data_IF_119622995557
#
_entry.id   IF_119622995557
#
_cell.length_a   1.000
_cell.length_b   1.000
_cell.length_c   1.000
_cell.angle_alpha   90.00
_cell.angle_beta   90.00
_cell.angle_gamma   90.00
#
_symmetry.space_group_name_H-M   'P 1'
#
loop_
_entity.id
_entity.type
_entity.pdbx_description
1 polymer ?
#
# COMPACT_ATOMS: atom_id res chain seq x y z
N UNK A 1 -48.63 12.86 -1.96
CA UNK A 1 -47.42 13.67 -2.28
C UNK A 1 -46.55 13.43 -0.86
N UNK A 2 -45.15 13.29 -1.31
CA UNK A 2 -44.15 13.07 -0.23
C UNK A 2 -43.08 14.56 -0.96
N UNK A 3 -43.52 15.73 0.17
CA UNK A 3 -42.63 16.95 0.02
C UNK A 3 -41.08 16.20 0.15
N UNK A 4 -39.83 16.50 -0.53
CA UNK A 4 -38.73 16.12 -0.68
C UNK A 4 -37.72 17.48 0.06
N UNK A 5 -36.97 17.46 0.22
CA UNK A 5 -36.02 18.55 0.45
C UNK A 5 -35.19 18.43 -0.88
N UNK A 6 -34.47 19.68 -1.09
CA UNK A 6 -33.75 19.89 -2.53
C UNK A 6 -32.44 18.78 -2.12
N UNK A 7 -32.02 18.51 -1.12
CA UNK A 7 -30.87 17.47 -0.60
C UNK A 7 -31.36 16.12 -1.10
N UNK A 8 -32.87 16.17 -0.73
CA UNK A 8 -33.13 14.63 -0.84
C UNK A 8 -33.39 13.95 -2.74
N UNK A 9 -33.81 15.09 -3.53
CA UNK A 9 -34.02 15.15 -4.49
C UNK A 9 -32.52 15.30 -5.44
N UNK A 10 -31.55 15.38 -5.05
CA UNK A 10 -30.41 15.57 -5.77
C UNK A 10 -30.03 14.11 -5.74
N UNK A 11 -30.06 13.79 -3.61
CA UNK A 11 -29.68 12.20 -4.16
C UNK A 11 -30.72 11.16 -4.68
N UNK A 12 -31.58 11.34 -5.09
CA UNK A 12 -32.60 10.60 -5.36
C UNK A 12 -31.93 10.42 -6.72
N UNK A 13 -31.85 12.05 -7.32
CA UNK A 13 -31.41 12.09 -8.79
C UNK A 13 -30.00 11.60 -9.04
N UNK A 14 -28.90 11.38 -8.20
CA UNK A 14 -27.94 10.77 -7.98
C UNK A 14 -27.81 9.17 -8.35
N UNK A 15 -28.58 8.74 -6.78
CA UNK A 15 -29.21 6.80 -6.81
C UNK A 15 -29.77 6.64 -8.63
N UNK A 16 -30.32 7.52 -9.26
CA UNK A 16 -30.84 6.99 -10.25
C UNK A 16 -30.38 6.61 -11.30
N UNK A 17 -28.84 7.65 -11.26
CA UNK A 17 -28.02 7.82 -12.65
C UNK A 17 -27.01 7.10 -12.36
N UNK A 18 -26.85 6.72 -11.27
CA UNK A 18 -25.60 5.37 -10.59
C UNK A 18 -26.34 4.05 -11.38
N UNK A 19 -27.74 3.95 -10.84
CA UNK A 19 -28.57 2.54 -11.75
C UNK A 19 -28.72 2.77 -13.20
N UNK A 20 -28.33 3.56 -14.08
CA UNK A 20 -27.91 3.18 -15.73
C UNK A 20 -27.47 2.79 -15.67
N UNK A 21 -27.01 1.64 -16.98
CA UNK A 21 -26.51 0.95 -17.38
C UNK A 21 -24.90 1.44 -17.99
N UNK A 22 -24.86 2.30 -17.98
CA UNK A 22 -23.83 3.26 -19.12
C UNK A 22 -23.11 3.82 -18.25
N UNK A 23 -22.63 3.42 -17.15
CA UNK A 23 -21.87 4.28 -16.16
C UNK A 23 -20.50 3.35 -16.91
N UNK A 24 -19.04 3.67 -16.81
CA UNK A 24 -17.82 3.58 -16.54
C UNK A 24 -17.96 2.99 -15.41
N UNK A 25 -16.54 2.38 -14.38
CA UNK A 25 -16.24 1.80 -13.63
C UNK A 25 -15.33 3.07 -12.13
N UNK A 26 -15.16 4.37 -12.91
CA UNK A 26 -14.46 5.24 -12.36
C UNK A 26 -15.92 6.20 -12.14
N UNK A 27 -16.53 6.31 -12.72
CA UNK A 27 -17.96 7.26 -13.09
C UNK A 27 -18.95 6.81 -11.52
N UNK A 28 -19.06 5.48 -11.71
CA UNK A 28 -19.39 4.55 -10.55
C UNK A 28 -18.91 4.61 -9.07
N UNK A 29 -17.33 4.57 -9.22
CA UNK A 29 -16.97 5.02 -7.97
C UNK A 29 -16.80 6.41 -7.61
N UNK A 30 -16.77 7.42 -8.50
CA UNK A 30 -17.05 9.18 -8.14
C UNK A 30 -18.18 9.13 -7.17
N UNK A 31 -19.33 8.35 -8.01
CA UNK A 31 -20.60 9.09 -7.80
C UNK A 31 -20.96 8.40 -6.29
N UNK A 32 -20.37 6.92 -5.76
CA UNK A 32 -20.52 6.46 -4.71
C UNK A 32 -19.46 7.48 -3.73
N UNK A 33 -18.64 7.98 -3.80
CA UNK A 33 -17.85 8.87 -3.32
C UNK A 33 -18.56 10.04 -3.09
N UNK A 34 -19.57 11.04 -3.96
CA UNK A 34 -20.27 11.67 -3.52
C UNK A 34 -21.24 11.41 -2.48
N UNK A 35 -22.18 9.98 -2.59
CA UNK A 35 -22.85 10.08 -2.12
C UNK A 35 -22.28 9.81 -0.31
N UNK A 36 -21.05 9.59 -0.11
CA UNK A 36 -20.52 8.83 1.28
C UNK A 36 -20.01 10.46 2.07
N UNK A 37 -20.14 11.64 1.01
CA UNK A 37 -18.87 13.08 1.54
C UNK A 37 -20.40 13.86 1.35
N UNK A 38 -20.71 13.83 0.69
CA UNK A 38 -22.10 15.18 0.46
C UNK A 38 -23.51 14.47 1.17
N UNK A 39 -23.69 13.80 1.25
CA UNK A 39 -24.83 13.31 1.76
C UNK A 39 -24.70 12.74 3.39
N UNK A 40 -23.02 12.37 3.34
CA UNK A 40 -23.32 11.98 5.22
C UNK A 40 -23.46 10.04 4.99
N UNK A 41 -23.39 9.56 4.33
CA UNK A 41 -24.15 8.10 3.67
C UNK A 41 -22.97 6.86 4.50
N UNK A 42 -23.32 6.29 4.96
CA UNK A 42 -22.20 5.32 5.21
C UNK A 42 -22.04 4.22 3.87
N UNK A 43 -21.02 3.05 4.56
CA UNK A 43 -21.05 2.66 3.09
C UNK A 43 -22.11 1.75 2.77
N UNK A 44 -22.29 1.21 4.30
CA UNK A 44 -24.17 0.08 4.09
C UNK A 44 -24.92 0.44 3.61
N UNK A 45 -25.46 2.08 3.65
CA UNK A 45 -26.48 2.59 3.16
C UNK A 45 -26.57 2.99 2.06
N UNK A 46 -25.30 3.13 1.62
CA UNK A 46 -25.25 3.25 -0.30
C UNK A 46 -25.32 2.14 -0.72
N UNK A 47 -24.74 0.72 -0.23
CA UNK A 47 -25.11 -0.03 -0.91
C UNK A 47 -26.34 -0.50 -0.85
N UNK A 48 -26.88 -0.68 0.11
CA UNK A 48 -29.01 -0.92 -0.08
C UNK A 48 -29.11 0.28 -0.83
N UNK A 49 -29.12 1.31 -0.91
CA UNK A 49 -29.57 2.09 -1.79
C UNK A 49 -29.59 2.20 -3.54
N UNK A 50 -28.36 1.53 -3.98
CA UNK A 50 -28.17 1.61 -5.12
C UNK A 50 -27.92 -0.13 -5.31
N UNK A 51 -28.46 -1.12 -4.56
CA UNK A 51 -28.96 -2.53 -4.72
C UNK A 51 -27.77 -3.06 -4.71
N UNK A 52 -26.66 -2.89 -4.41
CA UNK A 52 -25.28 -3.66 -4.26
C UNK A 52 -24.89 -4.11 -2.95
N UNK A 53 -23.44 -5.22 -3.14
CA UNK A 53 -22.99 -5.21 -1.57
C UNK A 53 -22.16 -4.22 -1.54
N UNK A 54 -21.56 -4.37 -0.05
CA UNK A 54 -20.76 -3.29 -0.01
C UNK A 54 -19.37 -3.25 0.01
N UNK A 55 -19.21 -4.87 0.09
CA UNK A 55 -17.64 -4.95 -1.04
C UNK A 55 -17.94 -4.37 -2.47
N UNK A 56 -18.77 -4.69 -3.22
CA UNK A 56 -18.58 -4.27 -4.39
C UNK A 56 -18.58 -2.14 -4.36
N UNK A 57 -19.39 -1.28 -3.43
CA UNK A 57 -19.21 0.10 -3.27
C UNK A 57 -17.93 0.37 -2.78
N UNK A 58 -17.30 -0.42 -1.92
CA UNK A 58 -15.94 -0.33 -0.97
C UNK A 58 -14.96 -0.56 -2.57
N UNK A 59 -15.10 -1.52 -3.22
CA UNK A 59 -13.51 -2.21 -4.46
C UNK A 59 -13.82 -0.63 -5.72
N UNK A 60 -15.21 -0.87 -5.57
CA UNK A 60 -15.17 0.48 -6.85
C UNK A 60 -14.48 1.70 -6.16
N UNK A 61 -14.84 2.55 -5.05
CA UNK A 61 -14.38 3.70 -4.08
C UNK A 61 -12.94 3.19 -4.15
N UNK A 62 -11.98 2.26 -3.98
CA UNK A 62 -10.57 1.89 -3.91
C UNK A 62 -10.01 2.55 -5.42
N UNK A 63 -10.96 2.32 -6.34
CA UNK A 63 -10.39 2.53 -7.55
C UNK A 63 -9.76 4.01 -7.62
N UNK A 64 -10.40 5.48 -7.16
CA UNK A 64 -10.20 5.91 -6.91
C UNK A 64 -8.49 6.17 -6.33
N UNK A 65 -8.35 5.28 -5.61
CA UNK A 65 -6.90 5.24 -5.52
C UNK A 65 -5.77 5.28 -6.24
N UNK A 66 -5.85 4.86 -7.36
CA UNK A 66 -5.28 4.60 -8.50
C UNK A 66 -4.60 5.62 -9.21
N UNK A 67 -3.51 5.85 -9.60
CA UNK A 67 -2.58 6.73 -10.42
C UNK A 67 -3.82 7.31 -11.57
N UNK A 68 -3.98 8.57 -11.97
CA UNK A 68 -5.02 8.89 -13.04
C UNK A 68 -4.98 8.23 -14.40
N UNK A 69 -4.06 7.69 -15.19
CA UNK A 69 -3.14 7.25 -15.97
C UNK A 69 -4.09 5.83 -16.04
N UNK A 70 -4.11 5.47 -15.17
CA UNK A 70 -4.55 3.75 -14.78
C UNK A 70 -6.01 3.83 -14.22
N UNK A 71 -6.39 5.14 -14.38
CA UNK A 71 -8.00 5.15 -13.83
C UNK A 71 -8.64 5.11 -15.62
N UNK A 72 -7.38 5.99 -16.21
CA UNK A 72 -8.01 6.04 -18.02
C UNK A 72 -7.45 4.73 -18.52
N UNK A 73 -6.99 4.45 -18.15
CA UNK A 73 -6.89 2.65 -18.77
C UNK A 73 -8.36 2.11 -18.37
N UNK A 74 -8.23 2.22 -17.06
CA UNK A 74 -10.26 1.00 -16.84
C UNK A 74 -11.34 2.08 -17.36
N UNK A 75 -11.05 3.33 -17.92
CA UNK A 75 -12.23 3.81 -18.59
C UNK A 75 -12.62 3.52 -20.21
N UNK A 76 -11.45 3.28 -20.52
CA UNK A 76 -10.55 3.20 -22.15
C UNK A 76 -11.04 1.37 -22.24
N UNK A 77 -11.33 0.76 -21.55
CA UNK A 77 -11.60 -0.73 -21.46
C UNK A 77 -10.12 -1.25 -22.13
N UNK A 78 -9.18 -0.44 -22.25
CA UNK A 78 -7.96 -1.08 -21.76
C UNK A 78 -7.41 -2.29 -20.62
N UNK A 79 -7.90 -2.41 -19.47
CA UNK A 79 -7.59 -3.52 -18.34
C UNK A 79 -8.93 -3.89 -17.64
N UNK A 80 -9.34 -4.88 -17.33
CA UNK A 80 -10.26 -4.98 -16.40
C UNK A 80 -10.20 -3.93 -14.96
N UNK A 81 -11.33 -3.92 -14.22
CA UNK A 81 -11.54 -3.84 -12.60
C UNK A 81 -10.72 -4.69 -12.30
N UNK A 82 -10.73 -5.58 -12.23
CA UNK A 82 -10.09 -6.64 -11.51
C UNK A 82 -8.55 -6.47 -11.50
N UNK A 83 -7.90 -6.14 -12.65
CA UNK A 83 -6.85 -6.01 -13.04
C UNK A 83 -6.38 -5.04 -11.85
N UNK A 84 -6.72 -3.44 -11.99
CA UNK A 84 -7.35 -2.37 -11.73
C UNK A 84 -6.84 -2.35 -9.93
N UNK A 85 -8.08 -3.97 -9.73
CA UNK A 85 -8.15 -3.99 -7.80
C UNK A 85 -6.55 -4.87 -7.73
N UNK A 86 -6.01 -5.29 -8.48
CA UNK A 86 -4.55 -6.22 -7.89
C UNK A 86 -3.75 -4.81 -8.31
N UNK A 87 -3.69 -3.52 -9.11
CA UNK A 87 -2.50 -2.92 -8.83
C UNK A 87 -2.57 -1.89 -7.66
N UNK A 88 -3.96 -1.97 -7.19
CA UNK A 88 -4.00 -1.10 -5.68
C UNK A 88 -3.26 -1.83 -4.27
N UNK A 89 -2.12 -2.26 -4.87
CA UNK A 89 -1.38 -3.45 -3.71
C UNK A 89 0.09 -2.74 -4.01
N UNK A 90 0.02 -1.85 -5.23
CA UNK A 90 1.51 -1.04 -5.49
C UNK A 90 1.52 0.57 -5.22
N UNK A 91 2.35 0.68 -4.06
CA UNK A 91 1.94 1.93 -3.16
C UNK A 91 2.91 3.30 -4.43
N UNK A 92 3.37 3.03 -4.95
CA UNK A 92 4.27 3.97 -6.15
C UNK A 92 3.32 4.32 -7.39
N UNK A 93 2.71 5.23 -7.22
CA UNK A 93 2.14 5.48 -8.43
C UNK A 93 2.62 5.66 -9.95
N UNK A 94 3.79 6.00 -9.75
CA UNK A 94 4.68 5.16 -11.50
C UNK A 94 4.65 4.04 -11.43
N UNK A 95 5.17 2.99 -10.71
CA UNK A 95 5.09 1.51 -11.17
C UNK A 95 4.08 1.18 -11.31
N UNK A 96 3.36 1.41 -10.73
CA UNK A 96 1.53 0.81 -10.88
C UNK A 96 1.31 1.16 -12.22
N UNK A 97 1.66 2.57 -13.21
CA UNK A 97 1.59 2.95 -14.18
C UNK A 97 2.12 1.57 -15.19
N UNK A 98 3.49 1.92 -14.86
CA UNK A 98 4.48 0.89 -15.49
C UNK A 98 3.84 -0.51 -15.59
N UNK A 99 3.65 -1.21 -14.86
CA UNK A 99 2.55 -2.50 -14.31
C UNK A 99 1.69 -2.66 -15.28
N UNK A 100 0.42 -1.73 -14.93
CA UNK A 100 -0.33 -1.67 -15.58
C UNK A 100 -0.83 -1.78 -17.21
N UNK A 101 0.61 -0.76 -17.82
CA UNK A 101 1.02 -0.84 -18.89
C UNK A 101 1.59 -2.39 -19.34
N UNK A 102 2.46 -3.36 -18.46
CA UNK A 102 2.65 -4.67 -18.95
C UNK A 102 1.41 -5.19 -18.49
N UNK A 103 0.40 -5.24 -17.95
CA UNK A 103 -1.03 -6.15 -17.74
C UNK A 103 -1.88 -6.26 -19.33
N UNK A 104 -1.52 -4.76 -19.78
CA UNK A 104 -2.11 -4.82 -21.25
C UNK A 104 -1.60 -5.04 -22.05
N UNK A 105 0.02 -4.78 -22.36
CA UNK A 105 0.83 -5.45 -23.32
C UNK A 105 0.66 -7.14 -23.56
N UNK A 106 1.03 -7.63 -22.61
CA UNK A 106 1.35 -8.94 -22.21
C UNK A 106 -0.44 -9.73 -22.35
N UNK A 107 -1.05 -9.26 -21.85
CA UNK A 107 -2.16 -9.52 -21.83
C UNK A 107 -2.92 -10.76 -20.72
N UNK A 108 -2.32 -10.37 -19.33
CA UNK A 108 -2.10 -10.96 -18.42
C UNK A 108 -3.57 -10.87 -17.28
N UNK A 109 -4.04 -12.41 -17.25
CA UNK A 109 -5.08 -12.50 -16.31
C UNK A 109 -5.12 -12.01 -15.03
N UNK A 110 -6.31 -11.86 -14.67
CA UNK A 110 -6.19 -10.92 -13.00
C UNK A 110 -5.53 -12.07 -12.24
N UNK A 111 -5.32 -13.02 -12.37
CA UNK A 111 -4.31 -13.98 -11.51
C UNK A 111 -2.95 -13.68 -11.83
N UNK A 112 -2.66 -13.83 -12.82
CA UNK A 112 -1.13 -13.43 -13.54
C UNK A 112 -0.89 -11.75 -12.70
N UNK A 113 -1.79 -11.11 -13.15
CA UNK A 113 -1.23 -9.67 -12.10
C UNK A 113 -1.51 -9.68 -11.00
N UNK A 114 -2.00 -10.45 -10.52
CA UNK A 114 -2.13 -10.44 -8.38
C UNK A 114 -0.82 -10.98 -7.99
N UNK A 115 0.11 -12.22 -9.07
CA UNK A 115 1.15 -12.76 -8.50
C UNK A 115 2.37 -11.72 -8.82
N UNK A 116 2.56 -11.09 -10.12
CA UNK A 116 2.93 -9.48 -10.69
C UNK A 116 3.14 -8.93 -9.02
N UNK A 117 2.35 -8.25 -9.29
CA UNK A 117 2.12 -7.41 -7.79
C UNK A 117 2.62 -7.91 -6.36
N UNK A 118 2.02 -9.24 -6.16
CA UNK A 118 2.64 -9.97 -4.99
C UNK A 118 4.50 -9.99 -5.34
N UNK A 119 4.90 -10.39 -6.42
CA UNK A 119 6.41 -10.43 -6.79
C UNK A 119 7.01 -8.68 -6.80
N UNK A 120 6.29 -8.33 -6.83
CA UNK A 120 6.96 -6.59 -6.45
C UNK A 120 7.09 -5.83 -5.07
N UNK A 121 6.06 -6.22 -4.52
CA UNK A 121 5.67 -6.18 -2.88
C UNK A 121 6.97 -7.11 -2.14
N UNK A 122 7.32 -8.18 -2.76
CA UNK A 122 8.30 -8.88 -1.83
C UNK A 122 9.67 -8.23 -2.08
N UNK A 123 9.69 -7.95 -3.39
CA UNK A 123 11.04 -7.05 -4.11
C UNK A 123 11.09 -6.07 -3.17
N UNK A 124 9.95 -5.24 -3.13
CA UNK A 124 10.07 -3.91 -2.15
C UNK A 124 10.88 -4.15 -0.77
N UNK A 125 9.93 -5.33 0.10
CA UNK A 125 10.39 -5.79 1.37
C UNK A 125 12.28 -6.04 1.62
N UNK A 126 12.29 -7.01 0.71
CA UNK A 126 14.01 -7.64 0.41
C UNK A 126 15.02 -6.19 0.43
N UNK A 127 14.61 -5.19 -0.52
CA UNK A 127 15.25 -4.39 -0.69
C UNK A 127 15.60 -3.43 0.79
N UNK A 128 14.25 -3.02 1.39
CA UNK A 128 13.34 -2.57 2.38
C UNK A 128 14.69 -3.28 3.68
N UNK A 129 14.59 -4.35 3.52
CA UNK A 129 15.31 -5.38 4.85
C UNK A 129 17.19 -5.30 4.81
N UNK A 130 17.27 -5.50 3.14
CA UNK A 130 18.63 -5.01 3.42
C UNK A 130 19.26 -3.63 3.51
N UNK A 131 18.54 -2.71 3.20
CA UNK A 131 19.45 -1.18 3.27
C UNK A 131 18.98 -1.12 5.08
N UNK A 132 18.23 -2.00 6.17
CA UNK A 132 17.81 -1.75 7.31
C UNK A 132 19.11 -2.46 7.67
N UNK A 133 19.38 -3.64 7.77
CA UNK A 133 20.08 -4.24 8.04
C UNK A 133 22.14 -3.45 7.79
N UNK A 134 22.15 -2.74 6.58
CA UNK A 134 23.13 -2.09 6.40
C UNK A 134 23.17 -0.64 6.78
N UNK A 135 22.54 -0.31 7.43
CA UNK A 135 22.09 0.74 8.56
C UNK A 135 22.66 0.65 10.18
N UNK A 136 22.34 -1.03 9.93
CA UNK A 136 22.16 -1.02 11.50
C UNK A 136 23.90 -1.57 11.65
N UNK A 137 24.34 -2.37 10.44
CA UNK A 137 25.52 -2.74 10.98
C UNK A 137 26.88 -1.52 10.79
N UNK A 138 26.78 -0.10 10.38
CA UNK A 138 27.29 0.46 10.37
C UNK A 138 27.25 0.89 11.81
N UNK A 139 26.29 1.14 12.24
CA UNK A 139 26.05 1.62 13.93
C UNK A 139 26.87 0.69 14.63
N UNK A 140 26.86 -0.44 14.41
CA UNK A 140 27.55 -1.61 15.24
C UNK A 140 29.22 -1.17 14.97
N UNK A 141 29.64 -1.03 13.91
CA UNK A 141 30.76 -0.91 13.63
C UNK A 141 31.10 0.46 14.46
N UNK A 142 30.65 1.22 14.44
CA UNK A 142 30.75 2.77 14.87
C UNK A 142 30.82 2.71 17.02
N UNK A 143 30.16 1.68 16.80
CA UNK A 143 30.28 1.32 18.33
C UNK A 143 31.25 0.37 19.13
N UNK A 144 31.26 -0.81 18.50
CA UNK A 144 32.77 -1.61 18.24
C UNK A 144 34.09 -0.66 18.05
N UNK A 145 34.32 0.17 17.11
CA UNK A 145 35.43 1.48 17.28
C UNK A 145 35.15 2.03 18.74
N UNK A 146 34.19 2.41 19.09
CA UNK A 146 34.28 3.26 20.18
C UNK A 146 33.89 2.75 21.61
N UNK A 147 33.88 1.51 21.43
CA UNK A 147 34.27 0.70 22.62
C UNK A 147 35.93 -0.02 22.67
N UNK A 148 36.34 -0.56 21.72
CA UNK A 148 37.90 -0.44 21.32
C UNK A 148 38.53 0.73 21.57
N UNK A 149 38.39 1.54 21.63
CA UNK A 149 39.07 3.15 21.69
C UNK A 149 39.07 3.18 23.59
N UNK A 150 38.04 2.72 24.02
CA UNK A 150 37.77 3.03 25.81
C UNK A 150 38.67 1.81 26.29
N UNK A 151 38.34 0.41 25.37
CA UNK A 151 38.67 -0.45 26.24
C UNK A 151 40.31 -1.24 25.93
N UNK A 152 40.43 -0.78 25.07
CA UNK A 152 41.99 -0.75 24.46
C UNK A 152 41.97 -2.33 24.26
N UNK A 153 40.87 -2.95 23.71
CA UNK A 153 41.10 -4.19 22.84
C UNK A 153 39.80 -4.35 22.10
N UNK A 154 40.19 -5.39 21.57
CA UNK A 154 39.16 -6.01 20.48
C UNK A 154 37.35 -6.10 21.03
N UNK A 155 36.70 -5.12 20.63
CA UNK A 155 34.96 -6.10 20.61
C UNK A 155 34.33 -6.02 19.37
N UNK A 156 34.10 -6.74 19.64
CA UNK A 156 32.37 -7.39 18.21
C UNK A 156 31.13 -7.75 19.08
N UNK A 157 30.24 -7.21 18.37
CA UNK A 157 28.70 -7.06 18.37
C UNK A 157 28.21 -8.23 17.47
N UNK A 158 27.58 -9.27 17.65
CA UNK A 158 26.88 -9.75 17.16
C UNK A 158 25.14 -9.34 17.73
N UNK A 159 24.41 -9.06 16.38
CA UNK A 159 23.15 -8.98 16.55
C UNK A 159 22.53 -11.03 15.61
N UNK A 160 21.80 -10.67 16.98
CA UNK A 160 21.04 -12.60 15.97
C UNK A 160 19.55 -11.61 16.04
N UNK A 161 18.57 -11.00 16.44
CA UNK A 161 17.40 -10.30 15.73
C UNK A 161 17.85 -9.08 16.38
N UNK A 162 16.59 -7.95 16.02
CA UNK A 162 16.50 -6.68 16.24
C UNK A 162 16.17 -5.83 17.50
N UNK A 163 16.03 -6.89 18.75
CA UNK A 163 16.28 -6.56 20.12
C UNK A 163 17.31 -7.39 21.00
N UNK A 164 18.03 -8.46 19.96
CA UNK A 164 19.11 -9.68 20.86
C UNK A 164 20.16 -9.64 20.33
N UNK A 165 21.22 -9.18 21.30
CA UNK A 165 22.71 -9.41 20.30
C UNK A 165 23.71 -10.03 21.50
N UNK A 166 24.80 -10.63 21.03
CA UNK A 166 26.07 -10.45 21.91
C UNK A 166 27.37 -9.89 21.66
N UNK A 167 27.70 -9.23 22.77
CA UNK A 167 28.95 -8.39 23.07
C UNK A 167 30.12 -9.31 22.90
N UNK A 168 31.09 -9.35 22.25
CA UNK A 168 32.43 -10.28 22.45
C UNK A 168 33.59 -9.34 23.05
N UNK A 169 34.39 -9.25 24.17
CA UNK A 169 34.83 -8.21 24.18
C UNK A 169 36.53 -9.48 24.50
N UNK A 170 37.47 -9.02 23.95
CA UNK A 170 38.69 -10.13 24.16
C UNK A 170 39.24 -9.26 25.02
N UNK A 171 39.79 -10.35 25.89
CA UNK A 171 41.05 -9.46 27.11
C UNK A 171 41.87 -10.53 27.20
N UNK A 172 43.12 -9.88 27.58
CA UNK A 172 44.25 -10.97 27.74
C UNK A 172 45.26 -10.90 29.22
N UNK A 173 44.95 -9.67 29.90
CA UNK A 173 45.08 -10.14 31.14
C UNK A 173 44.05 -9.01 31.91
N UNK A 174 44.14 -9.67 33.37
CA UNK A 174 42.60 -9.33 34.19
C UNK A 174 43.57 -7.74 35.18
N UNK A 175 44.49 -7.16 34.56
CA UNK A 175 45.30 -6.18 34.95
C UNK A 175 44.86 -4.63 34.19
N UNK A 176 45.01 -4.85 33.39
CA UNK A 176 44.65 -3.90 32.11
C UNK A 176 43.38 -2.98 32.43
N UNK A 177 42.52 -3.72 33.62
CA UNK A 177 40.69 -2.75 33.84
C UNK A 177 41.14 -2.11 35.37
N UNK A 178 42.02 -2.12 35.75
CA UNK A 178 42.23 -1.60 37.39
C UNK A 178 43.49 -0.22 36.95
N UNK A 179 43.40 0.35 36.20
CA UNK A 179 43.71 1.85 36.48
C UNK A 179 42.36 2.74 36.98
N UNK A 180 42.85 3.36 38.62
CA UNK A 180 42.48 4.16 39.15
C UNK A 180 42.15 5.97 38.51
#
# INVERSE_FOLDING_TARGET
IRNYTEQEIVEISLIENIQREDLNPIEEAFAYKRLLEEFNLKQDEVAERVSKSRTAVTNSIRLLKLNEKVQQMVIDDMIQTGHARALLGIEDLEKQYMMAQKVFDEKLSVRETEKLVKKVQKEKEEVEKTKMDKQLEIVYQDLEEKMKQILGTKVSINAKDENKGKIEIEYYNCLLYTSD
#
